data_IF_406393346791
#
_entry.id   IF_406393346791
#
_cell.length_a   1.000
_cell.length_b   1.000
_cell.length_c   1.000
_cell.angle_alpha   90.00
_cell.angle_beta   90.00
_cell.angle_gamma   90.00
#
_symmetry.space_group_name_H-M   'P 1'
#
loop_
_entity.id
_entity.type
_entity.pdbx_description
1 polymer ?
#
# COMPACT_ATOMS: atom_id res chain seq x y z
N UNK A 1 -35.96 -21.24 -7.05
CA UNK A 1 -34.53 -21.75 -6.55
C UNK A 1 -33.58 -21.09 -7.02
N UNK A 2 -32.35 -20.26 -6.70
CA UNK A 2 -31.42 -19.61 -6.95
C UNK A 2 -30.29 -20.67 -6.81
N UNK A 3 -29.35 -20.86 -7.87
CA UNK A 3 -27.93 -21.71 -8.18
C UNK A 3 -26.78 -20.79 -8.29
N UNK A 4 -25.53 -21.16 -8.36
CA UNK A 4 -24.94 -20.86 -9.65
C UNK A 4 -24.82 -21.61 -10.75
N UNK A 5 -24.16 -21.07 -11.79
CA UNK A 5 -23.81 -21.37 -12.84
C UNK A 5 -23.18 -23.19 -12.57
N UNK A 6 -23.22 -24.19 -12.80
CA UNK A 6 -22.74 -25.46 -12.90
C UNK A 6 -22.80 -26.80 -12.13
N UNK A 7 -24.10 -25.61 -10.79
CA UNK A 7 -24.96 -26.30 -9.77
C UNK A 7 -25.54 -27.24 -10.50
N UNK A 8 -26.03 -28.15 -10.13
CA UNK A 8 -26.90 -29.45 -10.55
C UNK A 8 -28.00 -29.06 -9.42
N UNK A 9 -29.54 -29.17 -9.99
CA UNK A 9 -30.75 -29.13 -9.43
C UNK A 9 -31.33 -30.25 -9.68
N UNK A 10 -32.02 -31.18 -8.61
CA UNK A 10 -32.81 -32.16 -8.56
C UNK A 10 -34.29 -31.72 -8.51
N UNK A 11 -34.85 -32.25 -9.66
CA UNK A 11 -36.56 -31.90 -9.61
C UNK A 11 -37.41 -33.26 -9.23
N UNK A 12 -38.21 -33.15 -8.80
CA UNK A 12 -39.15 -33.95 -7.91
C UNK A 12 -40.83 -33.93 -8.12
N UNK A 13 -40.97 -34.92 -9.44
CA UNK A 13 -42.55 -34.55 -9.17
C UNK A 13 -43.27 -35.91 -8.54
N UNK A 14 -44.53 -36.00 -8.06
CA UNK A 14 -44.78 -36.48 -7.13
C UNK A 14 -46.58 -36.74 -7.58
N UNK A 15 -47.13 -37.76 -7.97
CA UNK A 15 -48.43 -38.08 -9.07
C UNK A 15 -49.21 -38.76 -7.78
N UNK A 16 -50.32 -38.56 -7.49
CA UNK A 16 -51.32 -38.84 -6.79
C UNK A 16 -52.48 -39.65 -7.59
N UNK A 17 -52.58 -40.93 -7.49
CA UNK A 17 -53.73 -41.67 -8.19
C UNK A 17 -53.62 -42.15 -9.28
N UNK A 18 -52.42 -41.79 -9.98
CA UNK A 18 -51.54 -42.19 -11.33
C UNK A 18 -52.16 -43.50 -11.58
N UNK A 19 -52.57 -43.57 -12.60
CA UNK A 19 -53.33 -44.46 -13.82
C UNK A 19 -52.28 -45.42 -13.94
N UNK A 20 -52.44 -46.86 -14.02
CA UNK A 20 -51.61 -48.16 -14.44
C UNK A 20 -51.14 -47.35 -15.70
N UNK A 21 -50.21 -47.69 -15.99
CA UNK A 21 -49.75 -47.30 -17.55
C UNK A 21 -49.54 -45.98 -17.99
N UNK A 22 -49.31 -44.78 -17.11
CA UNK A 22 -49.19 -43.45 -17.05
C UNK A 22 -47.64 -43.59 -17.00
N UNK A 23 -47.20 -42.03 -17.53
CA UNK A 23 -45.61 -41.72 -17.12
C UNK A 23 -45.86 -40.60 -16.63
N UNK A 24 -44.80 -39.88 -15.68
CA UNK A 24 -44.63 -38.45 -15.14
C UNK A 24 -43.79 -38.00 -16.31
N UNK A 25 -43.79 -36.69 -16.93
CA UNK A 25 -42.74 -36.38 -17.19
C UNK A 25 -42.73 -34.64 -17.06
N UNK A 26 -41.77 -34.24 -16.95
CA UNK A 26 -41.11 -33.34 -16.13
C UNK A 26 -40.19 -32.26 -17.84
N UNK A 27 -41.00 -31.06 -17.76
CA UNK A 27 -40.78 -30.09 -19.29
C UNK A 27 -40.17 -28.80 -18.23
N UNK A 28 -38.77 -28.42 -18.95
CA UNK A 28 -38.16 -27.11 -18.87
C UNK A 28 -38.26 -25.85 -19.56
N UNK A 29 -38.67 -24.81 -19.65
CA UNK A 29 -38.60 -23.90 -20.88
C UNK A 29 -37.74 -23.58 -21.48
N UNK A 30 -36.68 -24.49 -21.26
CA UNK A 30 -35.42 -24.62 -22.27
C UNK A 30 -34.84 -25.78 -23.04
N UNK A 31 -36.50 -26.64 -22.93
CA UNK A 31 -36.46 -27.53 -23.80
C UNK A 31 -35.97 -28.71 -22.92
N UNK A 32 -35.55 -28.94 -21.47
CA UNK A 32 -35.46 -30.21 -21.07
C UNK A 32 -37.05 -30.91 -21.28
N UNK A 33 -36.91 -31.91 -21.35
CA UNK A 33 -37.89 -33.19 -21.06
C UNK A 33 -37.61 -34.41 -20.72
N UNK A 34 -38.39 -34.84 -19.77
CA UNK A 34 -37.83 -35.96 -18.78
C UNK A 34 -39.19 -36.83 -18.48
N UNK A 35 -39.23 -38.07 -19.15
CA UNK A 35 -40.07 -39.11 -18.05
C UNK A 35 -39.86 -40.43 -17.85
N UNK A 36 -40.98 -40.89 -16.62
CA UNK A 36 -40.60 -41.94 -16.33
C UNK A 36 -42.15 -42.64 -15.59
N UNK A 37 -42.20 -43.76 -15.25
CA UNK A 37 -42.94 -44.75 -15.13
C UNK A 37 -43.04 -44.60 -13.41
N UNK A 38 -42.29 -44.17 -12.52
CA UNK A 38 -42.31 -43.88 -11.36
C UNK A 38 -43.05 -42.73 -10.26
N UNK A 39 -43.64 -43.13 -9.57
CA UNK A 39 -44.18 -42.15 -8.85
C UNK A 39 -43.55 -42.09 -7.30
N UNK A 40 -43.07 -41.15 -6.62
CA UNK A 40 -42.40 -40.05 -7.76
C UNK A 40 -41.27 -40.43 -8.44
N UNK A 41 -41.22 -39.13 -9.43
CA UNK A 41 -40.48 -39.22 -10.62
C UNK A 41 -39.70 -37.91 -10.32
N UNK A 42 -37.84 -38.27 -10.06
CA UNK A 42 -37.24 -37.13 -10.53
C UNK A 42 -36.27 -37.45 -11.49
N UNK A 43 -35.64 -36.03 -11.81
CA UNK A 43 -34.85 -35.54 -12.99
C UNK A 43 -33.70 -34.67 -12.14
N UNK A 44 -32.65 -34.09 -12.88
CA UNK A 44 -31.82 -33.95 -12.82
C UNK A 44 -31.76 -32.29 -13.91
N UNK A 45 -31.40 -31.12 -14.02
CA UNK A 45 -30.84 -30.65 -14.71
C UNK A 45 -29.66 -29.91 -14.36
N UNK A 46 -28.69 -29.09 -15.13
CA UNK A 46 -27.64 -27.85 -14.67
C UNK A 46 -27.06 -27.05 -16.19
N UNK A 47 -27.24 -26.30 -15.60
CA UNK A 47 -26.56 -24.87 -16.74
C UNK A 47 -25.25 -24.42 -16.55
N UNK A 48 -24.57 -23.74 -17.67
CA UNK A 48 -23.50 -23.38 -17.63
C UNK A 48 -23.54 -21.69 -17.77
N UNK A 49 -24.41 -21.27 -17.94
CA UNK A 49 -24.70 -20.06 -18.54
C UNK A 49 -26.18 -19.82 -17.76
N UNK A 50 -25.82 -17.81 -17.03
CA UNK A 50 -27.03 -17.73 -16.01
C UNK A 50 -27.75 -17.82 -16.83
N UNK A 51 -29.01 -18.08 -16.29
CA UNK A 51 -30.45 -18.29 -16.78
C UNK A 51 -31.86 -18.76 -15.95
N UNK A 52 -32.83 -18.73 -16.00
CA UNK A 52 -34.27 -19.19 -15.37
C UNK A 52 -34.91 -19.77 -16.35
N UNK A 53 -35.15 -21.26 -15.82
CA UNK A 53 -35.89 -22.18 -16.43
C UNK A 53 -37.12 -22.07 -15.57
N UNK A 54 -38.14 -22.23 -16.16
CA UNK A 54 -39.48 -22.75 -15.51
C UNK A 54 -39.59 -23.93 -15.88
N UNK A 55 -40.20 -25.00 -15.06
CA UNK A 55 -40.02 -26.29 -15.21
C UNK A 55 -41.89 -27.04 -14.55
N UNK A 56 -42.36 -27.37 -15.79
CA UNK A 56 -43.72 -28.06 -15.04
C UNK A 56 -44.01 -29.39 -15.22
N UNK A 57 -44.43 -30.52 -14.39
CA UNK A 57 -44.83 -31.50 -14.62
C UNK A 57 -46.20 -31.73 -15.27
N UNK A 58 -45.98 -33.19 -16.03
CA UNK A 58 -47.48 -33.36 -16.61
C UNK A 58 -47.29 -34.93 -16.41
N UNK A 59 -48.76 -36.12 -15.99
CA UNK A 59 -48.63 -37.05 -16.48
C UNK A 59 -49.42 -36.87 -17.70
N UNK A 60 -48.75 -38.21 -18.43
CA UNK A 60 -49.21 -38.27 -19.57
C UNK A 60 -49.62 -39.69 -19.47
N UNK A 61 -51.13 -40.13 -20.47
CA UNK A 61 -51.82 -41.58 -20.62
C UNK A 61 -50.49 -42.30 -22.06
N UNK A 62 -51.29 -43.83 -22.06
CA UNK A 62 -50.06 -44.20 -22.45
C UNK A 62 -50.41 -43.59 -24.07
N UNK A 63 -51.42 -42.99 -24.47
CA UNK A 63 -51.42 -41.96 -25.86
C UNK A 63 -50.81 -41.04 -26.12
N UNK A 64 -49.98 -40.70 -25.17
CA UNK A 64 -49.67 -39.44 -24.93
C UNK A 64 -49.98 -38.22 -24.41
N UNK A 65 -51.15 -38.26 -24.02
CA UNK A 65 -52.47 -37.24 -23.92
C UNK A 65 -51.88 -36.81 -22.44
N UNK A 66 -51.93 -35.52 -22.29
CA UNK A 66 -51.94 -34.83 -20.92
C UNK A 66 -53.21 -34.68 -19.86
N UNK A 67 -52.45 -35.69 -19.09
CA UNK A 67 -53.92 -35.98 -18.01
C UNK A 67 -53.87 -35.36 -17.22
N UNK A 68 -52.79 -34.69 -16.25
CA UNK A 68 -52.41 -33.73 -15.67
C UNK A 68 -51.88 -32.76 -15.53
N UNK A 69 -51.75 -31.85 -14.66
CA UNK A 69 -50.52 -30.79 -14.85
C UNK A 69 -50.41 -30.03 -13.83
N UNK A 70 -48.93 -30.28 -13.09
CA UNK A 70 -48.32 -29.45 -11.85
C UNK A 70 -48.56 -27.77 -11.90
N UNK A 71 -48.11 -27.22 -10.93
CA UNK A 71 -48.19 -25.77 -10.87
C UNK A 71 -46.23 -25.35 -11.40
N UNK A 72 -45.98 -24.46 -11.89
CA UNK A 72 -44.80 -24.15 -12.28
C UNK A 72 -44.10 -24.04 -11.28
N UNK A 73 -42.17 -24.25 -11.09
CA UNK A 73 -41.36 -23.68 -10.35
C UNK A 73 -40.43 -23.45 -11.36
N UNK A 74 -39.83 -22.07 -10.63
CA UNK A 74 -38.18 -21.64 -11.40
C UNK A 74 -37.11 -22.29 -10.68
N UNK A 75 -35.80 -22.16 -11.25
CA UNK A 75 -34.68 -22.32 -11.01
C UNK A 75 -33.94 -21.79 -12.00
N UNK A 76 -33.47 -20.50 -11.01
CA UNK A 76 -32.32 -19.61 -11.61
C UNK A 76 -31.38 -20.06 -11.23
N UNK A 77 -30.25 -20.29 -12.50
CA UNK A 77 -29.19 -20.21 -12.35
C UNK A 77 -27.89 -18.62 -12.55
N UNK A 78 -27.52 -18.40 -12.14
CA UNK A 78 -26.60 -17.05 -11.96
C UNK A 78 -24.94 -17.57 -11.89
N UNK A 79 -24.33 -16.23 -12.53
CA UNK A 79 -23.16 -16.26 -12.60
C UNK A 79 -22.08 -16.23 -11.16
N UNK A 80 -20.95 -16.81 -10.80
CA UNK A 80 -20.03 -16.63 -9.71
C UNK A 80 -20.15 -15.47 -9.20
N UNK A 81 -20.38 -15.24 -8.38
CA UNK A 81 -19.95 -14.15 -7.22
C UNK A 81 -18.40 -13.59 -7.42
N UNK A 82 -18.30 -12.39 -7.71
CA UNK A 82 -16.93 -11.87 -7.82
C UNK A 82 -16.93 -10.25 -7.60
N UNK A 83 -15.98 -10.01 -7.07
CA UNK A 83 -15.48 -8.74 -6.86
C UNK A 83 -14.26 -8.26 -7.53
N UNK A 84 -14.16 -6.84 -7.62
CA UNK A 84 -13.09 -6.21 -8.38
C UNK A 84 -12.82 -4.81 -7.45
N UNK A 85 -11.81 -4.55 -7.27
CA UNK A 85 -11.02 -3.36 -6.54
C UNK A 85 -10.09 -2.68 -7.61
N UNK A 86 -10.55 -1.29 -7.42
CA UNK A 86 -9.70 -0.31 -8.03
C UNK A 86 -9.33 0.66 -7.12
N UNK A 87 -8.02 1.24 -7.46
CA UNK A 87 -7.74 2.49 -6.76
C UNK A 87 -7.16 3.66 -8.03
N UNK A 88 -7.72 4.71 -7.38
CA UNK A 88 -7.65 6.33 -8.25
C UNK A 88 -6.88 6.83 -7.58
N UNK A 89 -5.82 7.93 -7.10
CA UNK A 89 -4.89 7.88 -7.96
C UNK A 89 -3.85 6.20 -7.17
N UNK A 90 -2.84 5.78 -7.71
CA UNK A 90 -2.60 4.80 -7.43
C UNK A 90 -0.63 5.61 -6.65
N UNK A 91 -0.10 6.92 -7.23
CA UNK A 91 0.87 7.08 -6.98
C UNK A 91 0.84 8.59 -6.60
N UNK A 92 0.73 8.81 -5.39
CA UNK A 92 0.07 10.46 -5.01
C UNK A 92 1.37 10.65 -4.10
N UNK A 93 1.47 12.03 -4.04
CA UNK A 93 2.19 12.26 -2.22
C UNK A 93 1.70 12.32 -0.98
N UNK A 94 2.40 12.20 -0.09
CA UNK A 94 1.30 12.12 1.57
C UNK A 94 0.61 13.25 1.29
N UNK A 95 -0.02 12.63 2.23
CA UNK A 95 -1.45 13.60 2.44
C UNK A 95 -2.45 13.93 1.54
N UNK A 96 -2.00 13.31 0.44
CA UNK A 96 -2.88 13.42 -0.52
C UNK A 96 -3.81 11.75 -0.65
N UNK A 97 -5.04 12.11 -1.25
CA UNK A 97 -6.27 11.05 -0.56
C UNK A 97 -6.49 10.05 -2.25
N UNK A 98 -6.45 8.98 -1.83
CA UNK A 98 -6.97 8.22 -3.11
C UNK A 98 -8.23 7.71 -2.99
N UNK A 99 -9.05 7.23 -4.13
CA UNK A 99 -10.38 6.80 -4.25
C UNK A 99 -10.38 4.91 -4.34
N UNK A 100 -10.31 4.69 -3.40
CA UNK A 100 -10.99 3.32 -3.48
C UNK A 100 -12.66 2.66 -3.77
N UNK A 101 -12.30 1.94 -4.97
CA UNK A 101 -13.82 1.63 -5.57
C UNK A 101 -14.01 -0.03 -5.72
N UNK A 102 -14.60 -0.46 -4.81
CA UNK A 102 -14.87 -1.67 -5.00
C UNK A 102 -16.73 -2.48 -5.22
N UNK A 103 -16.13 -3.69 -6.26
CA UNK A 103 -17.91 -3.34 -7.04
C UNK A 103 -17.84 -5.12 -7.36
N UNK A 104 -19.33 -5.63 -7.11
CA UNK A 104 -19.56 -6.56 -7.12
C UNK A 104 -20.12 -7.21 -8.50
N UNK A 105 -20.54 -8.48 -8.69
CA UNK A 105 -21.28 -9.05 -10.17
C UNK A 105 -22.39 -8.87 -10.01
N UNK A 106 -23.08 -9.14 -8.94
CA UNK A 106 -24.46 -8.63 -8.33
C UNK A 106 -24.55 -8.49 -6.78
N UNK A 107 -25.73 -7.58 -6.58
CA UNK A 107 -26.13 -6.72 -5.17
C UNK A 107 -26.00 -7.44 -4.08
N UNK A 108 -25.75 -7.37 -3.30
CA UNK A 108 -25.51 -7.68 -1.73
C UNK A 108 -26.99 -7.07 -0.88
N UNK A 109 -27.68 -6.12 -1.33
CA UNK A 109 -29.00 -5.78 -1.11
C UNK A 109 -29.91 -7.28 -0.26
N UNK A 110 -30.18 -7.22 0.99
CA UNK A 110 -30.61 -8.43 1.77
C UNK A 110 -30.28 -9.84 1.23
N UNK A 111 -28.34 -10.19 1.41
CA UNK A 111 -28.08 -11.09 1.20
C UNK A 111 -27.85 -11.75 2.79
N UNK A 112 -27.64 -10.51 3.51
CA UNK A 112 -26.76 -10.47 4.91
C UNK A 112 -25.41 -10.57 4.37
N UNK A 113 -24.50 -10.29 3.02
CA UNK A 113 -23.29 -10.07 2.95
C UNK A 113 -22.76 -8.82 2.61
N UNK A 114 -21.94 -8.37 3.27
CA UNK A 114 -21.40 -7.00 2.45
C UNK A 114 -20.10 -6.95 1.73
N UNK A 115 -20.05 -5.93 0.74
CA UNK A 115 -19.01 -5.72 0.23
C UNK A 115 -17.81 -4.85 1.10
N UNK A 116 -16.97 -5.64 1.41
CA UNK A 116 -15.64 -5.28 2.33
C UNK A 116 -14.51 -4.82 1.42
N UNK A 117 -13.65 -3.74 2.14
CA UNK A 117 -12.77 -3.18 1.46
C UNK A 117 -11.29 -3.12 2.82
N UNK A 118 -10.46 -3.75 2.49
CA UNK A 118 -9.88 -4.20 3.47
C UNK A 118 -8.58 -3.87 3.35
N UNK A 119 -7.24 -3.10 4.17
CA UNK A 119 -5.99 -2.71 3.89
C UNK A 119 -5.52 -3.89 4.75
N UNK A 120 -4.74 -4.75 3.42
CA UNK A 120 -3.78 -5.88 3.72
C UNK A 120 -2.66 -5.38 4.66
N UNK A 121 -2.03 -4.66 4.48
CA UNK A 121 -0.93 -3.76 5.17
C UNK A 121 -1.58 -4.02 6.88
N UNK A 122 -2.55 -3.64 6.93
CA UNK A 122 -2.74 -3.56 8.90
C UNK A 122 -3.90 -4.47 9.01
N UNK A 123 -4.47 -5.03 8.29
CA UNK A 123 -5.39 -5.68 8.42
C UNK A 123 -6.54 -5.62 9.17
N UNK A 124 -7.39 -4.44 8.89
CA UNK A 124 -8.14 -3.79 9.01
C UNK A 124 -9.56 -3.37 8.14
N UNK A 125 -10.56 -3.49 8.17
CA UNK A 125 -11.50 -3.12 7.12
C UNK A 125 -11.80 -1.59 7.44
N UNK A 126 -11.65 -1.04 5.69
CA UNK A 126 -12.05 0.40 6.00
C UNK A 126 -13.15 0.65 5.25
N UNK A 127 -14.20 -0.31 4.62
CA UNK A 127 -15.23 0.24 4.22
C UNK A 127 -16.16 -1.20 4.26
N UNK A 128 -17.73 -1.11 4.64
CA UNK A 128 -17.81 -2.52 4.15
C UNK A 128 -19.57 -1.85 4.02
N UNK A 129 -19.87 -1.88 2.84
CA UNK A 129 -21.38 -1.48 2.34
C UNK A 129 -22.57 -2.55 2.25
N UNK A 130 -23.72 -2.76 2.67
CA UNK A 130 -24.51 -4.03 3.26
C UNK A 130 -25.30 -3.73 2.09
N UNK A 131 -25.62 -2.79 1.09
CA UNK A 131 -26.13 -3.21 -0.13
C UNK A 131 -25.65 -2.93 -1.31
N UNK A 132 -26.53 -2.42 -2.62
CA UNK A 132 -26.12 -1.92 -3.56
C UNK A 132 -25.40 -2.89 -4.51
N UNK A 133 -24.46 -2.32 -5.08
CA UNK A 133 -23.06 -3.49 -6.51
C UNK A 133 -22.03 -2.86 -5.90
N UNK A 134 -21.48 -1.68 -5.16
CA UNK A 134 -20.55 -1.25 -5.09
C UNK A 134 -20.04 -0.34 -3.79
N UNK A 135 -19.17 -0.66 -3.51
CA UNK A 135 -18.19 0.41 -2.28
C UNK A 135 -17.22 0.81 -2.04
N UNK A 136 -17.14 2.39 -1.96
CA UNK A 136 -16.56 3.54 -1.88
C UNK A 136 -16.22 3.86 -0.68
N UNK A 137 -14.56 4.05 -0.58
CA UNK A 137 -13.85 4.82 0.17
C UNK A 137 -12.55 5.45 -0.18
N UNK A 138 -12.17 6.51 0.85
CA UNK A 138 -11.32 6.80 0.03
C UNK A 138 -9.72 7.23 1.81
N UNK A 139 -8.94 6.80 1.31
CA UNK A 139 -7.74 7.24 2.00
C UNK A 139 -6.58 7.64 1.45
N UNK A 140 -5.54 8.28 2.48
CA UNK A 140 -4.74 9.18 2.85
C UNK A 140 -3.48 8.44 3.45
N UNK A 141 -2.29 9.03 3.43
CA UNK A 141 -1.29 8.66 4.32
C UNK A 141 -0.14 10.06 4.66
N UNK A 142 -0.02 10.36 6.11
CA UNK A 142 1.04 10.84 6.43
C UNK A 142 2.08 10.96 5.83
N UNK A 143 2.77 9.47 5.88
CA UNK A 143 4.43 9.08 5.37
C UNK A 143 4.40 8.61 4.58
N UNK A 144 5.40 8.81 4.03
CA UNK A 144 5.80 7.44 2.63
C UNK A 144 5.72 6.16 3.30
N UNK A 145 4.89 5.87 2.18
CA UNK A 145 4.27 4.03 2.40
C UNK A 145 4.19 3.89 0.92
N UNK A 146 3.77 2.49 0.99
CA UNK A 146 2.75 1.48 -0.14
C UNK A 146 2.08 0.83 0.80
N UNK A 147 0.60 1.15 0.92
CA UNK A 147 -0.17 0.54 1.62
C UNK A 147 -1.28 -0.79 0.43
N UNK A 148 -1.44 -1.81 0.89
CA UNK A 148 -1.57 -3.04 -0.21
C UNK A 148 -3.36 -3.00 -0.16
N UNK A 149 -4.36 -3.11 -0.49
CA UNK A 149 -5.62 -2.99 -0.28
C UNK A 149 -5.94 -4.37 -1.35
N UNK A 150 -7.55 -5.64 -0.38
CA UNK A 150 -8.60 -5.63 -1.79
C UNK A 150 -9.82 -5.75 -1.03
N UNK A 151 -10.37 -6.38 -1.82
CA UNK A 151 -12.21 -5.87 -1.48
C UNK A 151 -12.29 -7.81 -1.48
N UNK A 152 -13.46 -7.71 -0.66
CA UNK A 152 -14.17 -9.21 -0.35
C UNK A 152 -15.76 -9.08 -0.63
N UNK A 153 -16.46 -10.17 -0.71
CA UNK A 153 -17.41 -10.03 -0.70
C UNK A 153 -17.51 -11.65 0.34
N UNK A 154 -18.07 -11.01 2.21
CA UNK A 154 -18.53 -11.70 2.89
C UNK A 154 -19.00 -10.85 3.98
N UNK A 155 -19.09 -11.80 5.09
CA UNK A 155 -20.04 -11.18 6.62
C UNK A 155 -19.76 -9.49 6.73
N UNK A 156 -20.70 -9.14 7.23
CA UNK A 156 -20.16 -7.38 7.61
C UNK A 156 -18.89 -7.59 8.63
N UNK A 157 -18.38 -6.64 7.75
CA UNK A 157 -16.71 -6.28 8.22
C UNK A 157 -15.74 -7.36 8.71
N UNK A 158 -15.90 -8.57 7.59
CA UNK A 158 -14.71 -9.75 7.21
C UNK A 158 -13.55 -9.17 6.49
N UNK A 159 -13.06 -10.10 7.21
CA UNK A 159 -10.99 -9.84 6.34
C UNK A 159 -11.22 -10.76 5.12
N UNK A 160 -9.91 -10.93 4.69
CA UNK A 160 -10.07 -11.73 3.44
C UNK A 160 -9.84 -12.97 4.02
N UNK A 161 -8.92 -12.99 5.31
CA UNK A 161 -9.16 -14.75 5.58
C UNK A 161 -10.12 -15.20 6.70
N UNK A 162 -11.39 -14.21 6.91
CA UNK A 162 -12.73 -14.56 7.32
C UNK A 162 -13.61 -15.39 6.87
N UNK A 163 -13.75 -16.95 7.74
CA UNK A 163 -15.00 -17.56 7.15
C UNK A 163 -15.73 -16.96 7.07
N UNK A 164 -16.47 -17.48 5.64
CA UNK A 164 -17.91 -16.76 5.51
C UNK A 164 -17.09 -16.15 3.95
N UNK A 165 -15.98 -15.77 3.53
CA UNK A 165 -15.62 -15.01 2.32
C UNK A 165 -15.91 -16.08 1.31
N UNK A 166 -17.04 -15.00 0.37
CA UNK A 166 -17.80 -15.52 -0.60
C UNK A 166 -16.77 -15.75 -2.11
N UNK A 167 -16.21 -14.34 -2.17
CA UNK A 167 -15.34 -13.64 -3.41
C UNK A 167 -14.01 -12.93 -2.77
N UNK A 168 -12.95 -12.28 -3.77
CA UNK A 168 -12.19 -11.68 -3.71
C UNK A 168 -11.70 -11.06 -4.44
N UNK A 169 -11.34 -9.81 -4.90
CA UNK A 169 -10.54 -8.74 -5.70
C UNK A 169 -8.85 -9.53 -5.95
N UNK A 170 -8.72 -8.97 -6.93
CA UNK A 170 -7.12 -8.70 -6.81
C UNK A 170 -6.91 -7.92 -5.85
N UNK A 171 -5.15 -7.65 -5.29
CA UNK A 171 -4.69 -6.79 -4.54
C UNK A 171 -4.75 -5.44 -5.79
N UNK A 172 -4.45 -4.79 -4.54
CA UNK A 172 -3.86 -2.89 -5.27
C UNK A 172 -3.43 -2.41 -4.69
N UNK A 173 -2.35 -1.80 -5.11
CA UNK A 173 -1.06 -0.90 -4.37
C UNK A 173 -1.16 0.05 -4.50
N UNK A 174 -0.90 1.32 -3.93
CA UNK A 174 -0.92 2.81 -3.44
C UNK A 174 0.06 3.11 -2.73
N UNK A 175 0.62 3.85 -3.34
CA UNK A 175 2.08 4.72 -2.94
C UNK A 175 2.15 5.68 -2.72
N UNK A 176 1.93 6.44 -1.48
CA UNK A 176 2.80 7.88 -1.07
C UNK A 176 3.82 7.49 -0.73
N UNK A 177 4.29 8.90 -1.82
CA UNK A 177 5.52 8.91 -1.64
C UNK A 177 6.20 10.69 -0.98
N UNK A 178 7.26 11.16 -0.45
CA UNK A 178 7.19 12.00 0.29
C UNK A 178 8.84 12.81 -0.79
N UNK A 179 9.46 13.99 0.20
CA UNK A 179 10.44 14.69 -0.42
C UNK A 179 10.95 13.77 0.09
N UNK A 180 12.51 13.94 -0.07
CA UNK A 180 13.94 13.19 0.44
C UNK A 180 14.89 14.23 -0.15
N UNK A 181 16.11 14.72 1.12
CA UNK A 181 16.84 15.43 1.06
C UNK A 181 17.99 14.73 1.31
N UNK A 182 19.04 15.39 0.00
CA UNK A 182 20.74 14.33 0.86
C UNK A 182 21.66 16.04 1.10
N UNK A 183 22.43 16.26 1.45
CA UNK A 183 23.38 17.15 2.14
C UNK A 183 25.52 16.42 1.50
N UNK A 184 25.87 17.56 1.07
CA UNK A 184 26.84 17.03 0.54
C UNK A 184 27.91 18.93 1.11
N UNK A 185 28.90 18.49 1.74
CA UNK A 185 29.68 19.57 1.13
C UNK A 185 31.02 19.25 0.43
N UNK A 186 31.74 20.77 -0.38
CA UNK A 186 33.03 20.46 -0.72
C UNK A 186 33.83 21.71 -0.74
N UNK A 187 35.08 21.82 -0.12
CA UNK A 187 35.77 20.49 0.11
C UNK A 187 35.66 20.37 1.78
N UNK A 188 35.68 19.68 2.40
CA UNK A 188 35.03 18.64 3.90
C UNK A 188 36.28 19.14 5.04
N UNK A 189 37.53 19.57 4.37
CA UNK A 189 38.41 19.76 4.94
C UNK A 189 39.79 21.00 4.64
N UNK A 190 40.01 21.96 5.02
CA UNK A 190 40.12 23.07 4.00
C UNK A 190 40.96 23.82 5.25
N UNK A 191 42.04 24.97 4.73
CA UNK A 191 42.80 26.07 5.34
C UNK A 191 41.73 26.93 5.68
N UNK A 192 41.86 27.51 7.16
CA UNK A 192 41.25 28.53 7.40
C UNK A 192 41.33 29.66 6.26
N UNK A 193 40.37 30.49 5.83
CA UNK A 193 39.93 31.77 4.80
C UNK A 193 40.12 31.01 3.92
N UNK A 194 39.53 29.83 3.46
CA UNK A 194 39.21 28.83 2.20
C UNK A 194 37.44 28.95 2.65
N UNK A 195 36.77 28.70 1.39
CA UNK A 195 35.10 28.50 1.60
C UNK A 195 35.45 27.06 1.31
N UNK A 196 34.05 26.47 1.63
CA UNK A 196 33.54 25.24 1.49
C UNK A 196 32.09 25.30 1.19
N UNK A 197 31.39 24.64 0.24
CA UNK A 197 30.45 24.62 -0.59
C UNK A 197 29.37 23.72 0.18
N UNK A 198 28.37 23.88 1.03
CA UNK A 198 27.26 22.60 1.38
C UNK A 198 26.44 23.31 0.27
N UNK A 199 25.73 21.89 -0.58
CA UNK A 199 24.86 21.81 -1.35
C UNK A 199 23.81 20.78 -1.03
N UNK A 200 22.33 21.23 -0.75
CA UNK A 200 21.12 20.38 -0.07
C UNK A 200 20.58 20.27 -1.26
N UNK A 201 19.98 18.83 -1.97
CA UNK A 201 19.57 18.42 -2.85
C UNK A 201 18.24 17.61 -2.56
N UNK A 202 17.03 18.02 -3.21
CA UNK A 202 15.93 16.95 -2.65
C UNK A 202 15.15 16.84 -4.04
N UNK A 203 14.29 15.59 -3.84
CA UNK A 203 13.66 14.50 -4.89
C UNK A 203 12.14 14.68 -4.39
N UNK A 204 11.69 14.65 -5.17
CA UNK A 204 10.13 14.44 -5.19
C UNK A 204 9.34 15.25 -4.03
N UNK A 205 9.86 16.47 -4.24
CA UNK A 205 9.36 17.99 -3.80
C UNK A 205 8.48 18.45 -4.24
N UNK A 206 7.18 19.09 -3.29
CA UNK A 206 5.81 19.92 -4.02
C UNK A 206 6.39 21.00 -4.49
N UNK A 207 5.96 22.03 -5.58
CA UNK A 207 6.31 23.71 -5.86
C UNK A 207 5.86 24.31 -4.57
N UNK A 208 5.18 23.93 -3.52
CA UNK A 208 4.91 25.16 -2.74
C UNK A 208 6.04 24.68 -1.28
N UNK A 209 7.05 23.60 -1.50
CA UNK A 209 7.83 23.41 0.03
C UNK A 209 9.51 24.03 -0.83
N UNK A 210 10.02 24.11 0.28
CA UNK A 210 11.25 24.84 0.56
C UNK A 210 11.88 23.68 1.18
N UNK A 211 13.60 24.26 0.50
CA UNK A 211 14.50 23.85 1.43
C UNK A 211 14.86 24.80 2.83
N UNK A 212 15.06 23.70 3.90
CA UNK A 212 15.78 24.88 5.04
C UNK A 212 17.31 24.04 5.50
N UNK A 213 18.41 24.82 5.31
CA UNK A 213 19.82 24.37 5.34
C UNK A 213 20.46 25.39 7.09
N UNK A 214 20.95 24.80 7.86
CA UNK A 214 21.31 25.18 9.27
C UNK A 214 22.61 24.29 9.60
N UNK A 215 24.16 25.23 10.35
CA UNK A 215 25.10 24.65 10.68
C UNK A 215 24.96 25.37 12.34
N UNK A 216 25.61 24.41 13.06
CA UNK A 216 25.99 24.83 13.60
C UNK A 216 26.76 25.84 14.61
N UNK A 217 27.00 26.67 13.49
CA UNK A 217 28.09 27.97 13.46
C UNK A 217 27.14 29.26 13.45
N UNK A 218 25.57 28.55 12.86
CA UNK A 218 24.47 29.81 13.32
C UNK A 218 24.75 30.32 11.80
N UNK A 219 25.07 29.53 10.67
CA UNK A 219 24.56 29.42 9.52
C UNK A 219 22.88 28.86 9.18
N UNK A 220 22.16 29.74 8.78
CA UNK A 220 20.99 29.61 8.18
C UNK A 220 20.33 30.22 6.83
N UNK A 221 19.91 29.38 6.14
CA UNK A 221 19.30 29.49 5.01
C UNK A 221 18.37 28.80 4.21
N UNK A 222 16.96 29.61 3.76
CA UNK A 222 16.41 28.90 3.38
C UNK A 222 16.18 29.06 1.67
N UNK A 223 16.00 27.89 0.90
CA UNK A 223 15.21 28.51 -0.39
C UNK A 223 14.22 28.87 -1.14
N UNK A 224 14.53 28.95 -2.13
CA UNK A 224 12.48 29.50 -2.66
C UNK A 224 11.87 28.31 -2.73
N UNK A 225 10.18 28.21 -2.48
CA UNK A 225 9.77 27.23 -3.20
C UNK A 225 9.52 26.42 -4.45
N UNK A 226 9.87 25.11 -4.60
CA UNK A 226 10.00 24.42 -5.81
C UNK A 226 11.37 23.96 -5.72
N UNK A 227 12.39 25.16 -5.47
CA UNK A 227 13.77 25.18 -6.13
C UNK A 227 14.17 23.60 -5.25
N UNK A 228 14.78 22.50 -6.32
CA UNK A 228 15.28 21.04 -5.47
C UNK A 228 16.66 21.42 -5.34
N UNK A 229 17.10 22.52 -5.20
CA UNK A 229 18.80 22.58 -4.80
C UNK A 229 18.86 23.93 -3.93
N UNK A 230 19.76 23.94 -3.05
CA UNK A 230 20.08 25.10 -2.30
C UNK A 230 21.90 24.85 -1.76
N UNK A 231 22.20 26.03 -2.04
CA UNK A 231 23.57 25.93 -1.98
C UNK A 231 24.24 26.91 -0.93
N UNK A 232 25.03 26.74 -0.17
CA UNK A 232 25.41 28.07 0.40
C UNK A 232 26.82 27.79 1.30
N UNK A 233 27.92 28.73 0.75
CA UNK A 233 29.20 29.01 1.26
C UNK A 233 29.46 29.59 2.42
N UNK A 234 30.67 28.90 2.74
CA UNK A 234 30.81 29.04 4.01
C UNK A 234 32.50 29.28 4.30
N UNK A 235 32.76 30.39 5.11
CA UNK A 235 34.43 30.44 5.35
C UNK A 235 34.45 30.98 6.95
N UNK A 236 35.90 30.49 7.38
CA UNK A 236 36.29 30.46 8.68
C UNK A 236 37.55 30.42 9.13
N UNK A 237 38.09 31.51 10.17
CA UNK A 237 39.03 32.21 10.13
C UNK A 237 39.95 31.62 11.33
N UNK A 238 38.80 30.87 12.29
CA UNK A 238 39.38 30.39 13.03
C UNK A 238 39.24 28.38 12.88
N UNK A 239 40.08 27.56 13.60
CA UNK A 239 39.99 26.76 13.20
C UNK A 239 38.59 26.03 14.14
N UNK A 240 38.23 25.36 13.25
CA UNK A 240 36.56 24.87 13.84
C UNK A 240 35.95 23.95 12.53
N UNK A 241 35.31 22.67 13.26
CA UNK A 241 34.27 21.78 12.83
C UNK A 241 32.72 22.27 12.32
N UNK A 242 32.17 22.36 11.52
CA UNK A 242 30.74 22.73 11.55
C UNK A 242 30.11 21.74 10.89
N UNK A 243 28.96 21.07 11.62
CA UNK A 243 27.93 20.05 11.80
C UNK A 243 26.76 20.92 10.59
N UNK A 244 26.76 20.46 9.31
CA UNK A 244 25.38 20.82 8.71
C UNK A 244 24.57 20.19 8.40
N UNK A 245 23.30 20.50 8.42
CA UNK A 245 21.87 19.21 8.49
C UNK A 245 20.79 20.81 7.37
N UNK A 246 20.01 20.04 6.73
CA UNK A 246 19.08 20.48 5.46
C UNK A 246 17.62 19.40 5.77
N UNK A 247 16.72 20.42 6.00
CA UNK A 247 15.48 19.87 6.02
C UNK A 247 14.72 20.23 4.66
N UNK A 248 13.33 19.41 4.42
CA UNK A 248 12.33 20.34 3.74
C UNK A 248 11.35 20.67 4.46
N UNK A 249 10.87 22.03 4.40
CA UNK A 249 9.21 22.15 4.75
C UNK A 249 7.84 22.31 3.67
N UNK A 250 7.37 21.67 4.11
CA UNK A 250 5.69 22.28 3.61
C UNK A 250 5.40 23.56 3.79
N UNK A 251 4.43 24.39 2.88
CA UNK A 251 4.09 25.71 3.13
C UNK A 251 3.49 26.06 4.10
N UNK A 252 3.04 25.23 5.41
CA UNK A 252 2.80 25.39 7.04
C UNK A 252 3.92 25.44 7.77
N UNK A 253 5.36 25.01 7.04
CA UNK A 253 6.27 25.17 7.90
C UNK A 253 6.94 23.75 8.32
N UNK A 254 5.95 23.08 8.59
CA UNK A 254 6.43 22.36 8.91
C UNK A 254 7.46 20.79 7.89
N UNK A 255 8.19 20.17 9.07
CA UNK A 255 9.48 19.35 8.33
C UNK A 255 9.05 18.03 7.62
N UNK A 256 9.27 17.75 6.71
CA UNK A 256 8.21 16.78 5.09
C UNK A 256 9.82 15.74 5.06
N UNK A 257 10.67 16.17 5.33
CA UNK A 257 11.93 15.83 5.22
C UNK A 257 13.61 16.00 5.85
N UNK A 258 14.42 15.16 6.15
CA UNK A 258 15.93 15.28 6.85
C UNK A 258 16.70 14.95 6.10
N UNK A 259 18.29 15.44 6.08
CA UNK A 259 19.13 15.37 5.50
C UNK A 259 20.00 14.20 6.09
N UNK A 260 20.86 13.76 5.65
CA UNK A 260 22.47 13.12 6.48
C UNK A 260 22.96 14.92 6.89
N UNK A 261 23.76 14.55 8.03
CA UNK A 261 24.53 15.76 8.15
C UNK A 261 25.69 15.62 7.39
N UNK A 262 26.14 17.18 7.36
CA UNK A 262 27.79 16.89 6.47
C UNK A 262 28.95 17.54 7.05
N UNK A 263 29.60 17.61 7.68
CA UNK A 263 30.87 18.36 8.54
C UNK A 263 31.81 18.70 7.64
N UNK A 264 32.47 20.04 8.27
CA UNK A 264 33.10 20.97 7.49
C UNK A 264 34.19 21.35 8.70
N UNK A 265 35.92 20.46 8.21
CA UNK A 265 36.16 21.38 9.35
C UNK A 265 37.53 22.44 8.85
N UNK A 266 37.76 23.56 8.84
CA UNK A 266 38.65 24.74 8.74
C UNK A 266 39.76 24.36 9.81
N UNK A 267 41.09 24.01 9.61
CA UNK A 267 41.78 24.17 10.21
C UNK A 267 43.35 25.20 9.98
N UNK A 268 44.37 25.39 10.59
CA UNK A 268 45.35 25.79 10.82
C UNK A 268 47.13 25.24 10.44
N UNK A 269 47.70 25.09 9.30
CA UNK A 269 49.16 24.26 9.67
C UNK A 269 49.84 25.15 10.54
N UNK A 270 50.71 24.97 11.55
CA UNK A 270 52.03 25.45 11.63
C UNK A 270 52.99 25.17 11.09
N UNK A 271 53.49 25.52 9.99
CA UNK A 271 55.00 25.73 9.91
C UNK A 271 55.29 25.99 11.24
N UNK A 272 56.23 24.45 11.29
CA UNK A 272 57.11 24.18 12.28
C UNK A 272 58.04 25.30 13.08
N UNK A 273 57.81 25.97 14.00
CA UNK A 273 59.51 26.65 13.71
C UNK A 273 60.20 25.82 13.86
N UNK A 274 61.59 26.30 13.44
CA UNK A 274 62.90 25.38 13.96
C UNK A 274 62.92 24.70 15.10
N UNK A 275 63.43 22.98 15.57
CA UNK A 275 63.04 22.92 16.55
C UNK A 275 63.85 23.39 18.17
N UNK A 276 62.51 23.93 18.77
CA UNK A 276 62.54 23.96 19.74
C UNK A 276 62.11 23.32 20.68
N UNK A 277 62.18 22.67 21.11
CA UNK A 277 61.65 21.43 22.36
C UNK A 277 60.25 22.39 22.99
N UNK A 278 58.73 22.11 22.63
CA UNK A 278 57.63 22.58 23.13
C UNK A 278 57.00 21.67 22.94
N UNK A 279 56.81 21.38 24.10
CA UNK A 279 55.80 19.77 24.35
C UNK A 279 53.94 20.72 23.58
N UNK A 280 53.81 20.98 22.81
CA UNK A 280 52.40 21.28 23.06
C UNK A 280 51.34 20.26 22.71
N UNK A 281 50.76 19.89 23.66
CA UNK A 281 49.20 18.95 24.04
C UNK A 281 48.66 18.99 23.04
N UNK A 282 47.85 18.33 22.55
CA UNK A 282 47.18 17.09 21.52
C UNK A 282 45.89 18.04 21.85
N UNK A 283 45.72 18.93 20.88
CA UNK A 283 44.12 19.85 20.82
C UNK A 283 43.35 19.28 19.35
N UNK A 284 41.71 19.22 20.07
CA UNK A 284 41.29 18.78 18.58
C UNK A 284 40.89 19.79 18.01
N UNK A 285 40.65 19.85 16.95
CA UNK A 285 40.97 20.63 15.25
C UNK A 285 42.44 20.98 14.78
N UNK A 286 42.86 20.62 14.98
CA UNK A 286 44.35 20.67 14.91
C UNK A 286 45.06 19.64 13.96
N UNK A 287 46.10 19.72 12.00
CA UNK A 287 46.35 18.86 11.54
C UNK A 287 48.02 19.20 11.79
N UNK A 288 48.32 18.13 12.48
CA UNK A 288 49.98 18.28 12.18
C UNK A 288 50.97 17.64 11.06
N UNK A 289 51.58 18.11 10.27
CA UNK A 289 52.79 17.61 9.19
C UNK A 289 53.76 16.77 9.95
N UNK A 290 53.78 15.96 9.85
CA UNK A 290 54.94 14.66 9.59
C UNK A 290 56.03 15.22 9.71
N UNK A 291 56.99 16.23 10.01
CA UNK A 291 58.55 16.28 10.12
C UNK A 291 58.91 15.41 10.61
N UNK A 292 60.45 14.21 10.56
CA UNK A 292 61.04 13.44 11.25
C UNK A 292 61.22 13.80 12.65
N UNK A 293 60.30 13.75 13.59
CA UNK A 293 61.26 13.86 15.01
C UNK A 293 61.97 13.16 15.38
N UNK A 294 63.39 12.88 15.60
CA UNK A 294 64.03 12.02 16.69
C UNK A 294 63.62 12.97 18.12
N UNK A 295 63.23 12.01 18.50
CA UNK A 295 62.89 11.81 20.11
C UNK A 295 64.31 11.41 20.39
N UNK A 296 64.31 12.95 21.61
CA UNK A 296 65.24 12.76 22.70
C UNK A 296 64.23 12.60 24.16
N UNK A 297 64.61 11.45 24.38
CA UNK A 297 64.17 10.75 26.70
C UNK A 297 64.70 11.82 27.25
N UNK A 298 65.59 12.57 26.91
CA UNK A 298 66.50 13.52 28.12
C UNK A 298 65.33 14.80 28.54
N UNK A 299 64.57 15.06 27.27
CA UNK A 299 64.07 16.26 27.19
C UNK A 299 62.68 16.83 27.45
N UNK A 300 61.65 15.20 27.96
CA UNK A 300 60.25 15.04 28.31
C UNK A 300 59.84 14.29 29.49
N UNK A 301 59.84 14.58 30.44
CA UNK A 301 59.42 13.24 31.42
C UNK A 301 57.71 12.98 31.15
N UNK A 302 57.61 12.05 30.83
CA UNK A 302 56.16 10.95 30.68
C UNK A 302 55.20 11.73 31.62
N UNK A 303 53.82 12.19 31.03
CA UNK A 303 53.02 12.01 32.22
C UNK A 303 52.41 10.66 32.30
N UNK A 304 52.53 10.47 33.45
CA UNK A 304 51.69 9.64 34.54
C UNK A 304 50.52 9.34 34.02
N UNK A 305 50.19 8.01 33.66
CA UNK A 305 48.43 7.85 33.46
C UNK A 305 47.84 7.63 34.54
N UNK A 306 46.66 8.85 33.85
CA UNK A 306 45.33 8.89 34.85
C UNK A 306 44.21 8.04 34.62
N UNK A 307 43.98 7.39 34.75
CA UNK A 307 43.25 6.57 34.67
C UNK A 307 41.76 7.14 34.57
N UNK A 308 40.64 6.95 33.05
CA UNK A 308 39.25 7.32 33.38
C UNK A 308 38.67 6.34 31.87
#
# INVERSE_FOLDING_TARGET
TRLTVGQTTTLTATAYHKPSGDVVEIVGTDGLKQSGPSSPFSTTDVHLTPQTVHFTAYILSPSGKKVATSNTVAVKWMAPLSVTLTAHPTDLPIGQATTLTATASQSVSGTGEAINIVDQSSGLVIASCLSGTTCVTTMAESDPTTQTYQADIGPYQATTSAAGVKALSHTQHVTWYGPVVTLQATPRQLLIGKTATVTAQAQQMTATETIHLVGTDGVSQTGSPGDPTLSVTDLHQTPQTVTFTATVLNSTGQVVASSNAAQVTWYRIFKGANPVTSCVPYKPGYAYVKGVVTYDPRACPVPTPVDF
#
